data_IF_457972864581
#
_entry.id   IF_457972864581
#
_cell.length_a   1.000
_cell.length_b   1.000
_cell.length_c   1.000
_cell.angle_alpha   90.00
_cell.angle_beta   90.00
_cell.angle_gamma   90.00
#
_symmetry.space_group_name_H-M   'P 1'
#
loop_
_entity.id
_entity.type
_entity.pdbx_description
1 polymer ?
#
# COMPACT_ATOMS: atom_id res chain seq x y z
N UNK A 1 -79.31 -35.99 27.16
CA UNK A 1 -78.27 -34.48 28.15
C UNK A 1 -77.42 -35.18 28.75
N UNK A 2 -77.11 -36.26 29.81
CA UNK A 2 -76.36 -36.65 30.43
C UNK A 2 -74.96 -36.78 29.96
N UNK A 3 -75.23 -37.52 28.62
CA UNK A 3 -74.11 -37.99 27.59
C UNK A 3 -72.95 -36.72 26.96
N UNK A 4 -73.63 -35.50 27.08
CA UNK A 4 -72.75 -34.43 26.45
C UNK A 4 -72.24 -34.04 27.53
N UNK A 5 -72.64 -34.03 28.81
CA UNK A 5 -72.22 -33.16 29.91
C UNK A 5 -70.70 -33.81 30.03
N UNK A 6 -71.12 -35.51 30.46
CA UNK A 6 -70.05 -36.19 30.77
C UNK A 6 -68.63 -35.79 29.75
N UNK A 7 -68.81 -36.20 28.13
CA UNK A 7 -68.28 -35.73 27.30
C UNK A 7 -67.61 -34.55 27.60
N UNK A 8 -68.18 -33.62 28.00
CA UNK A 8 -67.96 -32.08 27.96
C UNK A 8 -66.60 -32.08 29.32
N UNK A 9 -67.13 -32.46 30.37
CA UNK A 9 -66.21 -32.84 31.54
C UNK A 9 -65.12 -33.39 31.01
N UNK A 10 -64.64 -34.53 30.32
CA UNK A 10 -63.83 -35.28 29.81
C UNK A 10 -62.64 -34.40 28.95
N UNK A 11 -63.16 -33.64 28.07
CA UNK A 11 -62.55 -32.69 27.27
C UNK A 11 -61.76 -31.36 28.12
N UNK A 12 -62.52 -31.04 29.33
CA UNK A 12 -62.57 -29.94 30.41
C UNK A 12 -61.02 -30.06 30.12
N UNK A 13 -60.47 -31.29 31.10
CA UNK A 13 -58.87 -31.08 31.33
C UNK A 13 -58.11 -30.85 30.34
N UNK A 14 -57.56 -31.60 29.12
CA UNK A 14 -57.31 -31.51 27.56
C UNK A 14 -57.25 -30.18 27.42
N UNK A 15 -59.14 -29.22 27.42
CA UNK A 15 -58.80 -28.23 26.91
C UNK A 15 -58.02 -26.84 27.59
N UNK A 16 -58.22 -26.43 28.82
CA UNK A 16 -57.80 -26.07 30.06
C UNK A 16 -56.27 -26.24 29.82
N UNK A 17 -55.72 -27.65 30.04
CA UNK A 17 -54.22 -27.95 30.03
C UNK A 17 -53.30 -27.22 28.42
N UNK A 18 -53.97 -26.92 27.53
CA UNK A 18 -54.10 -26.74 26.26
C UNK A 18 -53.61 -25.33 26.31
N UNK A 19 -55.08 -24.59 26.69
CA UNK A 19 -55.09 -23.07 26.77
C UNK A 19 -53.98 -22.78 27.63
N UNK A 20 -53.86 -23.42 28.94
CA UNK A 20 -52.40 -22.80 29.83
C UNK A 20 -50.91 -23.02 28.70
N UNK A 21 -51.16 -24.30 28.32
CA UNK A 21 -49.79 -24.71 27.92
C UNK A 21 -49.18 -23.94 26.58
N UNK A 22 -50.36 -23.69 25.66
CA UNK A 22 -49.88 -22.27 24.51
C UNK A 22 -49.97 -20.35 24.91
N UNK A 23 -50.47 -20.35 26.25
CA UNK A 23 -50.41 -19.35 27.03
C UNK A 23 -49.35 -18.93 27.32
N UNK A 24 -48.36 -19.95 28.16
CA UNK A 24 -47.39 -19.75 28.89
C UNK A 24 -46.12 -20.05 28.09
N UNK A 25 -46.50 -21.28 26.64
CA UNK A 25 -45.44 -21.14 25.68
C UNK A 25 -44.96 -19.84 24.90
N UNK A 26 -46.15 -18.97 24.85
CA UNK A 26 -46.25 -17.69 24.05
C UNK A 26 -45.88 -16.37 25.15
N UNK A 27 -46.01 -16.60 26.35
CA UNK A 27 -45.26 -16.00 27.31
C UNK A 27 -43.78 -15.99 27.86
N UNK A 28 -43.46 -17.12 27.45
CA UNK A 28 -42.13 -17.90 27.72
C UNK A 28 -41.16 -17.55 26.26
N UNK A 29 -41.63 -17.46 25.24
CA UNK A 29 -41.28 -16.90 23.66
C UNK A 29 -41.08 -15.37 24.11
N UNK A 30 -42.05 -15.12 24.58
CA UNK A 30 -42.23 -13.48 24.29
C UNK A 30 -40.90 -12.98 25.01
N UNK A 31 -40.89 -13.11 26.47
CA UNK A 31 -40.11 -13.33 27.49
C UNK A 31 -38.36 -13.40 27.60
N UNK A 32 -38.20 -14.10 26.31
CA UNK A 32 -36.44 -14.37 25.95
C UNK A 32 -36.07 -13.10 25.24
N UNK A 33 -37.41 -12.30 24.01
CA UNK A 33 -36.87 -11.12 23.62
C UNK A 33 -37.02 -9.92 24.43
N UNK A 34 -38.42 -9.97 24.92
CA UNK A 34 -39.00 -8.37 25.10
C UNK A 34 -38.99 -8.87 26.73
N UNK A 35 -39.05 -7.49 27.72
CA UNK A 35 -38.79 -6.36 27.42
C UNK A 35 -37.12 -5.90 27.05
N UNK A 36 -37.08 -5.14 26.47
CA UNK A 36 -36.27 -4.66 25.75
C UNK A 36 -34.91 -4.22 26.92
N UNK A 37 -35.56 -3.36 27.60
CA UNK A 37 -35.02 -2.37 28.92
C UNK A 37 -35.45 -2.66 29.85
N UNK A 38 -34.69 -2.64 31.20
CA UNK A 38 -35.27 -2.71 32.81
C UNK A 38 -36.25 -2.11 33.02
N UNK A 39 -37.82 -2.99 33.19
CA UNK A 39 -38.77 -1.82 33.66
C UNK A 39 -38.32 -1.59 35.20
N UNK A 40 -38.83 -0.50 35.67
CA UNK A 40 -38.44 -0.37 37.16
C UNK A 40 -39.89 0.19 37.65
N UNK A 41 -40.70 0.02 38.50
CA UNK A 41 -41.48 0.16 39.17
C UNK A 41 -41.56 0.97 40.80
N UNK A 42 -41.01 2.17 40.61
CA UNK A 42 -40.63 3.08 41.93
C UNK A 42 -38.71 2.50 42.16
N UNK A 43 -38.48 2.27 43.20
CA UNK A 43 -37.12 1.90 43.36
C UNK A 43 -36.46 -0.10 43.08
N UNK A 44 -37.77 -0.39 42.61
CA UNK A 44 -37.97 -1.88 42.43
C UNK A 44 -37.88 -2.67 41.18
N UNK A 45 -36.87 -2.93 40.55
CA UNK A 45 -36.72 -3.97 39.40
C UNK A 45 -37.98 -4.63 39.07
N UNK A 46 -38.27 -5.30 38.18
CA UNK A 46 -39.16 -6.39 37.96
C UNK A 46 -38.54 -7.44 37.69
N UNK A 47 -38.82 -8.65 38.24
CA UNK A 47 -38.17 -9.76 38.11
C UNK A 47 -38.43 -10.24 36.46
N UNK A 48 -37.42 -10.96 35.85
CA UNK A 48 -37.58 -11.45 34.26
C UNK A 48 -37.24 -10.58 33.62
N UNK A 49 -37.25 -8.81 33.54
CA UNK A 49 -37.13 -7.81 32.62
C UNK A 49 -35.26 -6.90 33.14
N UNK A 50 -34.75 -6.77 32.15
CA UNK A 50 -34.90 -7.36 30.27
C UNK A 50 -35.21 -8.88 30.46
N UNK A 51 -35.63 -9.01 29.03
CA UNK A 51 -35.74 -10.28 28.26
C UNK A 51 -34.30 -11.06 28.41
N UNK A 52 -34.07 -12.09 28.31
CA UNK A 52 -32.86 -12.78 28.17
C UNK A 52 -32.11 -12.59 28.20
N UNK A 53 -32.41 -12.85 26.33
CA UNK A 53 -31.64 -12.15 25.06
C UNK A 53 -31.03 -11.09 24.98
N UNK A 54 -31.78 -9.99 25.36
CA UNK A 54 -31.21 -8.53 25.81
C UNK A 54 -29.99 -8.33 26.98
N UNK A 55 -29.99 -9.07 27.80
CA UNK A 55 -29.22 -8.92 29.09
C UNK A 55 -27.82 -9.79 28.48
N UNK A 56 -27.80 -10.58 27.87
CA UNK A 56 -27.03 -11.40 27.38
C UNK A 56 -26.51 -11.11 26.57
N UNK A 57 -26.78 -9.69 25.62
CA UNK A 57 -26.33 -9.46 24.19
C UNK A 57 -24.94 -9.20 23.62
N UNK A 58 -24.35 -8.73 24.98
CA UNK A 58 -23.06 -8.17 24.71
C UNK A 58 -21.79 -10.19 24.55
N UNK A 59 -22.36 -10.98 25.91
CA UNK A 59 -22.01 -12.29 25.52
C UNK A 59 -22.16 -12.80 24.56
N UNK A 60 -23.42 -13.16 23.89
CA UNK A 60 -23.97 -13.56 22.41
C UNK A 60 -23.16 -12.83 21.43
N UNK A 61 -22.81 -11.28 21.61
CA UNK A 61 -22.10 -10.98 20.83
C UNK A 61 -20.32 -10.86 20.43
N UNK A 62 -19.97 -11.58 21.63
CA UNK A 62 -18.45 -12.14 21.86
C UNK A 62 -18.44 -13.39 21.11
N UNK A 63 -19.31 -14.32 21.55
CA UNK A 63 -19.59 -15.80 21.03
C UNK A 63 -19.81 -16.06 19.76
N UNK A 64 -20.50 -15.72 18.86
CA UNK A 64 -20.93 -14.94 17.62
C UNK A 64 -19.58 -14.56 16.96
N UNK A 65 -19.09 -13.72 17.55
CA UNK A 65 -18.28 -12.67 16.85
C UNK A 65 -16.59 -13.90 16.72
N UNK A 66 -16.21 -14.18 18.29
CA UNK A 66 -14.99 -15.28 18.15
C UNK A 66 -15.56 -16.56 16.92
N UNK A 67 -16.74 -16.88 16.84
CA UNK A 67 -17.03 -17.97 16.23
C UNK A 67 -17.13 -17.65 14.60
N UNK A 68 -17.45 -16.33 14.24
CA UNK A 68 -17.15 -15.77 12.63
C UNK A 68 -15.56 -15.77 12.63
N UNK A 69 -14.95 -15.09 13.30
CA UNK A 69 -13.84 -14.39 13.36
C UNK A 69 -13.09 -15.37 13.13
N UNK A 70 -12.84 -16.75 14.37
CA UNK A 70 -12.16 -17.97 14.31
C UNK A 70 -11.97 -19.05 13.56
N UNK A 71 -13.82 -19.37 13.47
CA UNK A 71 -13.72 -20.72 12.73
C UNK A 71 -14.25 -20.71 11.22
N UNK A 72 -15.34 -18.94 10.84
CA UNK A 72 -15.45 -18.85 9.50
C UNK A 72 -14.26 -17.96 8.57
N UNK A 73 -13.95 -17.27 9.21
CA UNK A 73 -13.24 -16.35 8.19
C UNK A 73 -11.73 -16.18 9.04
N UNK A 74 -10.95 -17.02 8.43
CA UNK A 74 -9.78 -17.51 9.24
C UNK A 74 -9.16 -16.97 8.33
N UNK A 75 -7.20 -16.30 8.53
CA UNK A 75 -6.32 -15.68 7.76
C UNK A 75 -5.87 -16.42 6.89
N UNK A 76 -5.50 -17.42 6.98
CA UNK A 76 -5.46 -18.63 5.86
C UNK A 76 -6.50 -18.72 4.93
N UNK A 77 -7.76 -18.53 5.30
CA UNK A 77 -9.18 -18.52 4.33
C UNK A 77 -9.26 -17.23 3.05
N UNK A 78 -8.88 -16.38 4.34
CA UNK A 78 -8.74 -14.87 3.42
C UNK A 78 -7.76 -14.44 2.42
N UNK A 79 -6.28 -14.86 2.71
CA UNK A 79 -5.00 -15.10 2.07
C UNK A 79 -5.45 -15.82 0.66
N UNK A 80 -6.10 -17.70 0.93
CA UNK A 80 -6.25 -18.13 0.05
C UNK A 80 -7.44 -17.08 -0.95
N UNK A 81 -8.41 -16.73 -0.79
CA UNK A 81 -9.21 -15.63 -1.21
C UNK A 81 -8.47 -14.59 -1.85
N UNK A 82 -7.76 -13.68 -1.38
CA UNK A 82 -6.96 -12.84 -2.14
C UNK A 82 -5.74 -13.40 -2.92
N UNK A 83 -5.32 -14.74 -3.30
CA UNK A 83 -4.44 -15.55 -3.97
C UNK A 83 -5.27 -15.99 -5.13
N UNK A 84 -6.69 -15.94 -5.14
CA UNK A 84 -7.92 -16.56 -6.05
C UNK A 84 -6.92 -16.27 -7.72
N UNK A 85 -6.86 -17.08 -8.76
CA UNK A 85 -6.66 -16.18 -9.52
C UNK A 85 -7.84 -15.56 -10.38
N UNK A 86 -8.61 -15.68 -10.05
CA UNK A 86 -9.80 -14.13 -10.42
C UNK A 86 -9.50 -13.05 -9.78
N UNK A 87 -9.67 -13.47 -8.48
CA UNK A 87 -9.23 -11.60 -7.55
C UNK A 87 -7.93 -11.16 -8.07
N UNK A 88 -6.75 -11.78 -7.99
CA UNK A 88 -5.74 -11.53 -8.35
C UNK A 88 -5.37 -11.23 -9.23
N UNK A 89 -6.12 -11.59 -10.91
CA UNK A 89 -6.08 -11.54 -12.32
C UNK A 89 -6.72 -9.69 -12.21
N UNK A 90 -8.02 -9.28 -11.15
CA UNK A 90 -8.58 -8.45 -11.14
C UNK A 90 -7.94 -7.23 -10.54
N UNK A 91 -7.33 -7.32 -9.73
CA UNK A 91 -6.57 -6.29 -9.05
C UNK A 91 -5.46 -5.76 -9.95
N UNK A 92 -4.51 -7.20 -10.56
CA UNK A 92 -3.46 -6.91 -11.04
C UNK A 92 -3.73 -6.08 -12.48
N UNK A 93 -4.64 -6.70 -13.37
CA UNK A 93 -4.74 -5.84 -14.16
C UNK A 93 -5.15 -4.50 -14.00
N UNK A 94 -6.06 -4.11 -13.03
CA UNK A 94 -6.18 -2.99 -12.66
C UNK A 94 -4.72 -1.99 -12.13
N UNK A 95 -4.16 -2.78 -11.14
CA UNK A 95 -2.82 -1.67 -11.16
C UNK A 95 -2.36 -1.44 -11.84
N UNK A 96 -2.23 -2.42 -12.80
CA UNK A 96 -0.96 -3.09 -14.30
C UNK A 96 -1.51 -1.25 -14.97
N UNK A 97 -2.86 -1.28 -15.41
CA UNK A 97 -3.65 -0.24 -16.02
C UNK A 97 -3.46 1.13 -15.55
N UNK A 98 -3.33 0.94 -13.71
CA UNK A 98 -3.29 2.16 -13.13
C UNK A 98 -1.45 2.98 -13.49
N UNK A 99 -0.69 1.93 -13.37
CA UNK A 99 0.50 2.27 -13.59
C UNK A 99 0.75 2.47 -15.13
N UNK A 100 -0.01 2.19 -16.13
CA UNK A 100 0.50 2.18 -17.83
C UNK A 100 -0.29 3.50 -17.62
N UNK A 101 -1.36 3.88 -17.23
CA UNK A 101 -1.88 5.41 -17.84
C UNK A 101 -1.03 6.48 -18.18
N UNK A 102 -1.13 7.02 -19.61
CA UNK A 102 -0.29 8.20 -19.75
C UNK A 102 -0.51 9.39 -19.64
N UNK A 103 -1.56 9.39 -18.55
CA UNK A 103 -2.22 10.98 -18.83
C UNK A 103 -2.99 11.18 -17.17
N UNK A 104 -3.54 10.05 -16.31
CA UNK A 104 -4.29 10.67 -15.18
C UNK A 104 -2.76 10.43 -13.74
N UNK A 105 -1.68 9.90 -14.06
CA UNK A 105 -1.12 10.15 -12.23
C UNK A 105 0.37 10.52 -12.62
N UNK A 106 1.03 11.70 -12.22
CA UNK A 106 2.95 11.81 -12.31
C UNK A 106 3.33 11.29 -11.14
N UNK A 107 4.01 10.78 -11.30
CA UNK A 107 5.21 10.55 -10.15
C UNK A 107 4.61 11.55 -8.69
N UNK A 108 5.11 12.43 -8.84
CA UNK A 108 4.56 13.74 -7.77
C UNK A 108 3.39 13.99 -6.96
N UNK A 109 2.74 13.58 -7.84
CA UNK A 109 1.03 13.21 -7.67
C UNK A 109 0.79 12.45 -6.48
N UNK A 110 0.97 11.35 -7.15
CA UNK A 110 1.35 9.89 -6.76
C UNK A 110 1.87 9.84 -5.42
N UNK A 111 3.10 10.29 -5.20
CA UNK A 111 4.08 10.53 -3.99
C UNK A 111 3.04 11.66 -2.88
N UNK A 112 2.88 12.52 -3.04
CA UNK A 112 2.25 13.61 -2.55
C UNK A 112 0.51 12.94 -1.82
N UNK A 113 0.07 12.00 -2.53
CA UNK A 113 -0.88 11.64 -1.97
C UNK A 113 -1.05 10.68 -0.72
N UNK A 114 0.11 10.04 -0.87
CA UNK A 114 0.49 8.75 0.25
C UNK A 114 1.58 9.41 1.12
N UNK A 115 2.25 10.50 1.02
CA UNK A 115 2.86 11.11 1.61
C UNK A 115 3.31 12.75 2.24
N UNK A 116 3.24 12.93 3.08
CA UNK A 116 3.83 14.32 4.07
C UNK A 116 4.35 15.14 2.92
N UNK A 117 4.10 16.39 2.42
CA UNK A 117 4.93 17.52 1.83
C UNK A 117 6.57 17.67 2.79
N UNK A 118 6.49 17.62 3.92
CA UNK A 118 7.76 17.27 4.31
C UNK A 118 8.40 16.00 4.05
N UNK A 119 8.05 14.64 3.95
CA UNK A 119 8.92 13.69 3.54
C UNK A 119 9.19 13.28 2.06
N UNK A 120 7.86 14.33 1.43
CA UNK A 120 8.59 14.53 0.14
C UNK A 120 9.70 15.30 -0.23
N UNK A 121 9.81 16.10 0.05
CA UNK A 121 11.02 17.26 0.24
C UNK A 121 12.33 16.29 0.83
N UNK A 122 11.85 15.86 2.26
CA UNK A 122 13.41 15.27 2.76
C UNK A 122 13.32 14.23 1.43
N UNK A 123 12.73 13.56 1.39
CA UNK A 123 13.33 12.25 0.30
C UNK A 123 13.75 12.70 -1.14
N UNK A 124 13.44 13.42 -1.78
CA UNK A 124 13.88 14.24 -3.22
C UNK A 124 15.06 14.70 -2.79
N UNK A 125 15.56 15.70 -1.50
CA UNK A 125 16.40 16.10 -1.21
C UNK A 125 17.60 14.89 -1.08
N UNK A 126 17.17 13.99 -0.50
CA UNK A 126 18.38 12.74 -0.39
C UNK A 126 18.67 11.98 -1.61
N UNK A 127 17.12 12.00 -2.66
CA UNK A 127 17.65 11.66 -4.03
C UNK A 127 18.45 12.58 -4.65
N UNK A 128 18.47 14.07 -5.00
CA UNK A 128 19.49 14.64 -5.40
C UNK A 128 20.76 14.79 -4.61
N UNK A 129 21.24 14.30 -3.17
CA UNK A 129 22.51 14.04 -2.78
C UNK A 129 22.85 13.03 -3.25
N UNK A 130 22.06 11.69 -3.24
CA UNK A 130 22.79 10.16 -3.80
C UNK A 130 22.92 10.14 -4.82
N UNK A 131 22.46 10.85 -5.85
CA UNK A 131 23.02 11.01 -7.62
C UNK A 131 23.54 11.72 -7.49
N UNK A 132 23.94 12.90 -6.63
CA UNK A 132 24.90 13.59 -6.81
C UNK A 132 26.12 13.24 -6.47
N UNK A 133 26.18 12.57 -5.57
CA UNK A 133 27.47 11.97 -5.02
C UNK A 133 27.67 10.54 -5.82
N UNK A 134 27.34 10.19 -6.59
CA UNK A 134 27.31 8.78 -7.45
C UNK A 134 28.18 9.44 -8.59
N UNK A 135 27.36 10.32 -9.21
CA UNK A 135 28.08 11.10 -10.07
C UNK A 135 28.89 11.04 -10.50
N UNK A 136 29.70 12.20 -9.27
CA UNK A 136 30.94 12.62 -8.82
C UNK A 136 31.99 11.57 -8.66
N UNK A 137 31.68 10.50 -7.95
CA UNK A 137 32.33 9.62 -7.67
C UNK A 137 32.43 8.46 -9.15
N UNK A 138 31.49 8.60 -9.99
CA UNK A 138 31.91 7.98 -11.31
C UNK A 138 32.78 8.81 -11.62
N UNK A 139 32.74 10.11 -12.11
CA UNK A 139 33.42 10.88 -12.60
C UNK A 139 34.78 10.73 -12.19
N UNK A 140 35.23 11.08 -10.86
CA UNK A 140 36.23 10.61 -10.20
C UNK A 140 37.14 9.34 -10.57
N UNK A 141 36.28 8.46 -11.31
CA UNK A 141 37.33 6.93 -11.27
C UNK A 141 37.50 7.07 -13.17
N UNK A 142 36.59 7.85 -13.63
CA UNK A 142 37.49 7.89 -15.30
C UNK A 142 38.54 9.32 -14.73
N UNK A 143 39.48 8.49 -16.03
CA UNK A 143 40.59 9.04 -15.49
C UNK A 143 40.67 10.34 -17.13
N UNK A 144 39.79 11.43 -16.61
CA UNK A 144 39.77 12.92 -17.30
C UNK A 144 40.42 13.37 -17.46
N UNK A 145 41.82 13.26 -16.54
CA UNK A 145 43.13 14.24 -16.98
C UNK A 145 43.61 13.31 -18.13
N UNK A 146 43.81 12.31 -18.04
CA UNK A 146 44.56 11.13 -19.09
C UNK A 146 43.61 11.50 -20.56
N UNK A 147 42.44 11.30 -20.40
CA UNK A 147 41.31 11.81 -21.58
C UNK A 147 41.50 13.06 -22.29
N UNK A 148 41.48 13.88 -21.38
CA UNK A 148 41.87 15.74 -21.85
C UNK A 148 42.91 15.72 -22.46
N UNK A 149 43.84 15.23 -21.48
CA UNK A 149 45.44 15.16 -22.19
C UNK A 149 45.81 14.94 -23.49
N UNK A 150 45.20 13.79 -23.83
CA UNK A 150 44.81 12.43 -24.77
C UNK A 150 44.26 13.42 -26.28
N UNK A 151 43.31 14.01 -25.73
CA UNK A 151 41.87 14.71 -26.85
C UNK A 151 42.85 16.40 -27.13
N UNK A 152 43.35 16.66 -26.30
CA UNK A 152 43.89 18.36 -26.56
C UNK A 152 45.22 17.78 -27.75
N UNK A 153 45.91 17.06 -27.39
CA UNK A 153 47.20 16.51 -28.01
C UNK A 153 46.81 16.27 -29.19
N UNK A 154 45.62 15.63 -29.65
CA UNK A 154 45.00 15.06 -30.93
C UNK A 154 44.36 16.30 -31.73
N UNK A 155 43.63 17.29 -31.12
CA UNK A 155 43.09 18.11 -31.85
C UNK A 155 44.17 19.52 -31.89
N UNK A 156 45.36 19.65 -31.16
CA UNK A 156 46.12 20.49 -31.59
C UNK A 156 47.23 20.29 -32.35
N UNK A 157 46.85 18.79 -32.77
CA UNK A 157 48.56 18.54 -33.50
C UNK A 157 47.73 18.30 -35.00
N UNK A 158 46.47 18.30 -35.04
CA UNK A 158 45.41 18.64 -36.11
C UNK A 158 45.03 19.84 -36.14
N UNK A 159 45.05 20.72 -35.59
CA UNK A 159 44.63 22.63 -35.76
C UNK A 159 45.90 22.87 -36.42
N UNK A 160 47.37 22.60 -36.08
CA UNK A 160 48.63 23.28 -36.50
C UNK A 160 49.45 22.35 -37.63
N UNK A 161 48.83 21.08 -38.02
CA UNK A 161 48.74 19.82 -39.03
C UNK A 161 48.71 21.22 -40.31
N UNK A 162 50.00 21.04 -41.05
CA UNK A 162 50.05 22.15 -42.62
C UNK A 162 50.52 23.61 -42.23
N UNK A 163 50.42 23.79 -40.87
CA UNK A 163 50.87 25.63 -40.64
C UNK A 163 52.25 25.68 -40.64
N UNK A 164 52.72 26.50 -40.77
CA UNK A 164 54.53 26.73 -39.88
C UNK A 164 54.63 26.36 -38.17
N UNK A 165 53.67 26.22 -37.71
CA UNK A 165 53.86 26.14 -36.27
C UNK A 165 53.87 24.70 -36.06
N UNK A 166 53.27 23.41 -37.39
CA UNK A 166 53.86 22.07 -37.03
C UNK A 166 55.35 21.72 -36.98
N UNK A 167 56.05 22.55 -37.59
CA UNK A 167 57.45 22.76 -37.60
C UNK A 167 58.40 23.49 -35.98
N UNK A 168 57.49 23.77 -35.54
CA UNK A 168 58.36 24.32 -34.20
C UNK A 168 57.37 23.28 -32.99
N UNK A 169 56.20 23.17 -33.14
CA UNK A 169 55.36 22.56 -31.98
C UNK A 169 55.97 21.29 -31.88
N UNK A 170 56.43 19.95 -31.16
CA UNK A 170 57.17 18.97 -31.32
C UNK A 170 56.13 18.80 -30.23
N UNK A 171 56.41 17.14 -30.32
CA UNK A 171 55.64 16.04 -29.11
C UNK A 171 55.74 16.82 -27.49
N UNK A 172 56.81 17.05 -27.33
CA UNK A 172 57.05 17.26 -25.66
C UNK A 172 56.19 18.97 -25.45
N UNK A 173 56.86 19.69 -26.31
CA UNK A 173 55.65 20.84 -26.33
C UNK A 173 54.60 21.02 -26.13
N UNK A 174 53.79 19.86 -26.69
CA UNK A 174 52.13 19.49 -27.09
C UNK A 174 51.96 19.32 -25.82
N UNK A 175 53.10 18.06 -25.35
CA UNK A 175 52.76 17.60 -23.98
C UNK A 175 52.98 18.61 -22.73
N UNK A 176 53.72 19.51 -22.97
CA UNK A 176 53.80 20.27 -21.65
C UNK A 176 53.01 21.04 -21.64
N UNK A 177 52.05 21.67 -22.40
CA UNK A 177 50.67 22.31 -22.58
C UNK A 177 49.52 21.30 -22.28
N UNK A 178 49.44 19.98 -22.65
CA UNK A 178 48.42 19.13 -22.59
C UNK A 178 47.99 18.61 -20.89
N UNK A 179 49.45 18.29 -20.40
CA UNK A 179 49.49 17.43 -19.17
C UNK A 179 48.90 18.42 -18.03
N UNK A 180 49.25 19.47 -18.29
CA UNK A 180 48.73 20.75 -16.89
C UNK A 180 47.28 21.02 -17.19
N UNK A 181 46.57 21.03 -18.32
CA UNK A 181 45.36 20.84 -18.81
C UNK A 181 44.60 19.77 -17.95
N UNK A 182 44.91 18.61 -17.98
CA UNK A 182 44.50 17.74 -17.15
C UNK A 182 44.28 17.36 -16.00
N UNK A 183 45.34 17.67 -15.16
CA UNK A 183 45.33 18.18 -14.05
C UNK A 183 44.59 18.89 -13.49
N UNK A 184 44.33 20.31 -14.01
CA UNK A 184 43.73 21.42 -13.70
C UNK A 184 42.34 21.30 -13.75
N UNK A 185 41.88 19.93 -14.71
CA UNK A 185 40.56 19.96 -15.26
C UNK A 185 39.91 19.03 -13.66
N UNK A 186 40.94 17.95 -13.33
CA UNK A 186 40.89 17.21 -12.25
C UNK A 186 40.71 17.59 -11.17
N UNK A 187 41.51 18.64 -11.14
CA UNK A 187 41.14 19.26 -9.49
C UNK A 187 39.90 20.44 -9.75
N UNK A 188 39.62 21.02 -11.00
CA UNK A 188 38.41 21.55 -10.81
C UNK A 188 36.96 20.71 -10.56
N UNK A 189 37.19 19.65 -11.01
CA UNK A 189 36.08 18.72 -10.99
C UNK A 189 35.66 18.07 -9.38
N UNK A 190 37.30 17.75 -8.54
CA UNK A 190 37.09 17.68 -6.85
C UNK A 190 36.35 19.15 -6.65
N UNK A 191 37.02 19.86 -6.88
CA UNK A 191 36.88 20.80 -5.61
C UNK A 191 34.95 21.72 -6.65
N UNK A 192 34.66 21.83 -7.57
CA UNK A 192 33.71 22.13 -7.84
C UNK A 192 32.61 21.30 -8.77
N UNK A 193 32.52 20.13 -8.81
CA UNK A 193 32.09 19.12 -9.50
C UNK A 193 30.67 19.02 -8.80
N UNK A 194 30.07 19.26 -7.66
CA UNK A 194 28.87 18.95 -7.11
C UNK A 194 28.09 20.01 -7.41
N UNK A 195 28.82 21.21 -7.47
CA UNK A 195 28.20 22.69 -7.79
C UNK A 195 27.73 22.66 -9.00
N UNK A 196 28.16 22.19 -9.88
CA UNK A 196 28.11 22.43 -11.23
C UNK A 196 27.41 21.21 -11.77
N UNK A 197 26.65 20.05 -11.04
CA UNK A 197 26.04 19.22 -11.21
C UNK A 197 24.63 19.06 -10.68
N UNK A 198 24.70 19.62 -9.73
CA UNK A 198 23.45 19.57 -9.01
C UNK A 198 22.23 20.53 -9.27
N UNK A 199 22.24 21.40 -9.97
CA UNK A 199 21.54 22.33 -11.01
C UNK A 199 20.74 21.29 -12.07
N UNK A 200 21.66 20.77 -12.77
CA UNK A 200 21.02 19.08 -13.69
C UNK A 200 20.73 18.48 -12.80
N UNK A 201 20.94 17.86 -12.36
CA UNK A 201 20.14 16.68 -11.24
C UNK A 201 19.08 17.40 -10.76
N UNK A 202 18.80 18.78 -10.03
CA UNK A 202 17.47 19.17 -9.91
C UNK A 202 16.57 19.18 -10.50
N UNK A 203 17.11 20.25 -12.37
CA UNK A 203 16.08 19.49 -13.52
C UNK A 203 15.79 18.48 -14.21
N UNK A 204 17.01 17.52 -13.44
CA UNK A 204 16.39 16.01 -14.54
C UNK A 204 15.40 15.39 -13.65
N UNK A 205 15.58 15.67 -12.08
CA UNK A 205 14.51 15.01 -10.88
C UNK A 205 13.37 15.72 -11.24
N UNK A 206 13.36 16.68 -11.34
CA UNK A 206 12.31 17.98 -11.64
C UNK A 206 10.81 17.01 -12.73
N UNK A 207 11.79 17.09 -13.50
CA UNK A 207 11.23 16.07 -15.22
C UNK A 207 10.82 15.10 -14.90
N UNK A 208 11.63 14.23 -14.16
CA UNK A 208 10.87 12.69 -13.66
C UNK A 208 9.62 13.06 -12.43
N UNK A 209 9.67 13.91 -12.15
CA UNK A 209 8.52 14.10 -11.12
C UNK A 209 6.96 14.18 -11.80
N UNK A 210 7.48 14.90 -12.94
CA UNK A 210 6.00 15.77 -13.59
C UNK A 210 4.99 14.73 -14.58
N UNK A 211 6.17 13.48 -14.49
CA UNK A 211 6.15 13.00 -16.41
C UNK A 211 4.67 12.29 -15.30
N UNK A 212 3.83 11.36 -16.04
CA UNK A 212 3.37 10.55 -16.13
C UNK A 212 4.27 8.97 -15.96
N UNK A 213 3.46 8.10 -14.85
CA UNK A 213 4.42 6.73 -13.96
C UNK A 213 4.64 5.93 -15.70
N UNK A 214 3.59 6.24 -16.39
CA UNK A 214 4.05 5.00 -17.69
C UNK A 214 4.97 5.32 -18.43
N UNK A 215 4.89 6.47 -18.93
CA UNK A 215 6.30 7.18 -19.45
C UNK A 215 7.72 6.49 -19.00
N UNK A 216 7.94 7.39 -17.55
CA UNK A 216 8.48 6.81 -16.55
C UNK A 216 9.45 5.39 -17.08
N UNK A 217 8.05 4.55 -16.94
CA UNK A 217 8.37 2.99 -17.21
C UNK A 217 9.00 2.63 -18.43
N UNK A 218 7.94 3.33 -19.59
CA UNK A 218 8.80 3.49 -20.86
C UNK A 218 10.10 3.62 -21.22
N UNK A 219 10.62 4.89 -20.44
CA UNK A 219 12.04 5.52 -20.80
C UNK A 219 12.98 4.67 -20.01
N UNK A 220 12.55 3.80 -18.85
CA UNK A 220 13.78 2.55 -18.23
C UNK A 220 14.01 1.07 -19.04
N UNK A 221 12.65 1.50 -20.30
CA UNK A 221 13.20 0.01 -20.95
C UNK A 221 11.93 -0.79 -20.61
N UNK A 222 11.34 -0.57 -19.58
CA UNK A 222 9.77 -1.42 -19.40
C UNK A 222 9.14 -1.80 -20.42
N UNK A 223 8.97 -3.16 -21.24
CA UNK A 223 7.81 -3.56 -22.14
C UNK A 223 6.75 -3.31 -21.60
N UNK A 224 5.55 -2.41 -21.80
CA UNK A 224 4.17 -2.51 -20.74
C UNK A 224 3.40 -3.89 -20.79
N UNK A 225 3.98 -4.92 -21.51
CA UNK A 225 3.58 -6.36 -21.11
C UNK A 225 3.98 -6.97 -19.76
N UNK A 226 5.18 -6.07 -19.55
CA UNK A 226 6.23 -6.72 -17.91
C UNK A 226 5.50 -5.88 -17.01
N UNK A 227 4.90 -5.00 -16.94
CA UNK A 227 4.03 -4.63 -15.99
C UNK A 227 3.41 -5.57 -15.21
N UNK A 228 2.13 -6.19 -15.73
CA UNK A 228 1.33 -6.85 -15.20
C UNK A 228 2.28 -7.79 -14.28
N UNK A 229 3.02 -8.28 -14.82
CA UNK A 229 4.02 -9.48 -14.78
C UNK A 229 4.93 -8.85 -13.01
N UNK A 230 5.36 -7.79 -13.38
CA UNK A 230 5.64 -7.36 -11.77
C UNK A 230 4.40 -6.81 -10.62
N UNK A 231 3.53 -6.75 -10.81
CA UNK A 231 2.51 -6.19 -10.46
C UNK A 231 1.98 -7.58 -9.44
N UNK A 232 1.94 -8.50 -10.55
CA UNK A 232 1.66 -10.00 -9.71
C UNK A 232 2.50 -10.44 -9.11
N UNK A 233 3.94 -9.99 -8.80
CA UNK A 233 5.03 -10.91 -8.54
C UNK A 233 5.09 -9.57 -7.10
N UNK A 234 4.93 -8.94 -7.06
CA UNK A 234 4.24 -7.65 -6.01
C UNK A 234 3.34 -8.04 -5.37
N UNK A 235 2.52 -8.08 -5.50
CA UNK A 235 1.22 -8.45 -5.29
C UNK A 235 1.03 -10.12 -4.05
N UNK A 236 1.98 -10.95 -5.00
CA UNK A 236 1.64 -12.43 -4.52
C UNK A 236 2.72 -12.08 -3.34
N UNK A 237 3.54 -11.18 -3.24
CA UNK A 237 4.67 -11.53 -2.45
C UNK A 237 3.96 -10.92 -0.92
N UNK A 238 3.10 -9.64 -1.46
CA UNK A 238 2.59 -9.09 -0.47
C UNK A 238 1.86 -9.91 -0.07
N UNK A 239 0.67 -10.24 -0.44
CA UNK A 239 -0.05 -11.11 0.20
C UNK A 239 0.84 -12.49 0.80
N UNK A 240 1.32 -13.33 0.52
CA UNK A 240 2.22 -14.27 1.46
C UNK A 240 2.70 -13.66 2.20
N UNK A 241 3.14 -12.53 2.63
CA UNK A 241 4.11 -12.14 3.50
C UNK A 241 3.64 -11.46 4.59
N UNK A 242 2.54 -10.46 4.14
CA UNK A 242 1.89 -9.40 4.75
C UNK A 242 0.35 -9.46 4.91
N UNK A 243 -0.40 -10.21 4.65
CA UNK A 243 -2.06 -10.70 4.92
C UNK A 243 -2.27 -11.16 6.04
N UNK A 244 -1.25 -12.30 6.45
CA UNK A 244 -1.80 -12.75 8.05
C UNK A 244 -1.43 -11.68 8.94
N UNK A 245 -0.59 -10.84 8.94
CA UNK A 245 -0.45 -9.56 9.87
C UNK A 245 -1.88 -8.72 9.73
N UNK A 246 -2.09 -8.19 8.57
CA UNK A 246 -2.92 -7.56 8.47
C UNK A 246 -5.00 -7.82 8.16
N UNK A 247 -5.35 -9.58 8.19
CA UNK A 247 -5.93 -9.84 8.47
C UNK A 247 -5.87 -10.09 9.80
N UNK A 248 -5.27 -10.20 10.78
CA UNK A 248 -5.27 -10.18 12.05
C UNK A 248 -5.94 -8.81 12.71
N UNK A 249 -5.03 -7.71 12.12
CA UNK A 249 -5.63 -6.00 12.33
C UNK A 249 -6.65 -5.96 12.04
N UNK A 250 -7.47 -6.54 11.58
CA UNK A 250 -8.49 -6.41 10.76
C UNK A 250 -10.08 -6.60 11.69
N UNK A 251 -9.82 -7.28 12.86
CA UNK A 251 -10.47 -7.37 13.93
C UNK A 251 -12.25 -7.90 13.64
N UNK A 252 -12.03 -8.70 13.20
CA UNK A 252 -13.44 -9.33 11.91
C UNK A 252 -14.33 -9.78 12.92
N UNK A 253 -13.66 -10.31 14.50
CA UNK A 253 -14.59 -10.64 15.45
C UNK A 253 -15.36 -9.70 16.42
N UNK A 254 -14.26 -8.29 16.51
CA UNK A 254 -14.38 -7.08 16.92
C UNK A 254 -15.89 -6.58 15.97
N UNK A 255 -15.96 -6.28 15.18
CA UNK A 255 -16.71 -5.77 13.76
C UNK A 255 -17.94 -6.56 14.03
N UNK A 256 -18.01 -7.99 13.90
CA UNK A 256 -19.26 -8.66 14.24
C UNK A 256 -19.74 -8.20 15.69
N UNK A 257 -18.73 -8.31 16.95
CA UNK A 257 -19.47 -7.88 18.24
C UNK A 257 -19.85 -6.16 18.20
N UNK A 258 -19.45 -5.62 17.40
CA UNK A 258 -19.88 -3.92 17.41
C UNK A 258 -21.24 -4.08 16.72
N UNK A 259 -21.33 -4.85 15.80
CA UNK A 259 -22.51 -4.69 14.83
C UNK A 259 -23.29 -5.25 15.51
N UNK A 260 -23.90 -6.55 16.10
CA UNK A 260 -24.55 -7.03 17.32
C UNK A 260 -25.20 -6.24 18.43
N UNK A 261 -24.11 -5.32 18.85
CA UNK A 261 -24.42 -4.73 20.29
C UNK A 261 -25.09 -3.46 19.30
N UNK A 262 -24.65 -2.88 18.21
CA UNK A 262 -25.19 -1.63 17.51
C UNK A 262 -27.22 -2.03 17.20
N UNK A 263 -27.67 -3.26 17.18
CA UNK A 263 -28.68 -4.03 16.32
C UNK A 263 -29.41 -4.07 17.55
#
# INVERSE_FOLDING_TARGET
MENIMDILYLLAGPLIGSIIGYSTNYLAVKMLFRPLRPIKIGTFRLPFTPGIIPKRKDQLARALGSAVGNNLLTSDDIEKILLDETLKDLIVSRLAAFLCAEEEHTLKTMLTEYCTEESYLRGKAHLEKVIGDKIITGIAQLDLGEIIATESKRVIKQKIEGTMLAFIANEKMIDSLTAPLGAMLETYIKENGKDVIRPIIKLEIAKLENQPIGKILTDIGMEKNLVPNLVDKIYTQFVGTKATEFIKALDIAGVVEQKINAM
#
